data_IF_082961846671
#
_entry.id   IF_082961846671
#
_cell.length_a   1.000
_cell.length_b   1.000
_cell.length_c   1.000
_cell.angle_alpha   90.00
_cell.angle_beta   90.00
_cell.angle_gamma   90.00
#
_symmetry.space_group_name_H-M   'P 1'
#
loop_
_entity.id
_entity.type
_entity.pdbx_description
1 polymer ?
#
# COMPACT_ATOMS: atom_id res chain seq x y z
N UNK A 1 28.06 -11.49 25.99
CA UNK A 1 27.80 -10.47 25.87
C UNK A 1 26.33 -10.16 25.61
N UNK A 2 25.40 -9.67 26.37
CA UNK A 2 24.47 -9.10 26.43
C UNK A 2 23.07 -8.66 25.52
N UNK A 3 22.49 -9.00 24.00
CA UNK A 3 22.14 -8.03 23.90
C UNK A 3 21.82 -7.19 24.52
N UNK A 4 21.66 -5.81 23.97
CA UNK A 4 20.67 -4.69 25.06
C UNK A 4 19.22 -4.92 25.07
N UNK A 5 18.00 -4.93 25.66
CA UNK A 5 16.89 -5.41 25.69
C UNK A 5 16.72 -3.46 25.06
N UNK A 6 16.22 -3.49 23.67
CA UNK A 6 15.28 -2.34 22.92
C UNK A 6 14.61 -1.93 23.10
N UNK A 7 14.74 -1.17 24.58
CA UNK A 7 12.94 -0.33 24.94
C UNK A 7 12.66 0.13 23.89
N UNK A 8 11.81 -0.52 22.94
CA UNK A 8 11.20 0.70 21.90
C UNK A 8 10.49 1.98 22.68
N UNK A 9 10.74 3.23 22.04
CA UNK A 9 10.32 4.32 22.71
C UNK A 9 8.54 4.10 22.02
N UNK A 10 7.83 4.68 23.23
CA UNK A 10 6.58 5.04 23.17
C UNK A 10 5.58 5.66 22.08
N UNK A 11 6.60 6.35 21.48
CA UNK A 11 6.00 6.30 19.97
C UNK A 11 6.04 5.29 18.65
N UNK A 12 7.03 4.63 18.80
CA UNK A 12 7.43 3.64 17.76
C UNK A 12 6.83 2.05 18.27
N UNK A 13 6.07 2.31 19.96
CA UNK A 13 5.26 1.13 20.08
C UNK A 13 3.78 1.70 19.73
N UNK A 14 3.53 2.88 19.95
CA UNK A 14 1.99 3.31 19.34
C UNK A 14 2.18 3.25 17.74
N UNK A 15 2.71 3.53 17.07
CA UNK A 15 3.22 3.21 15.42
C UNK A 15 2.72 1.81 14.84
N UNK A 16 3.81 0.89 15.75
CA UNK A 16 3.53 -0.53 15.57
C UNK A 16 2.30 -1.23 16.08
N UNK A 17 1.52 -0.75 17.10
CA UNK A 17 -0.02 -1.40 17.22
C UNK A 17 -0.59 -0.56 16.22
N UNK A 18 -1.05 0.22 15.75
CA UNK A 18 -1.70 0.58 14.65
C UNK A 18 -1.15 -0.38 13.62
N UNK A 19 -0.21 -0.28 13.33
CA UNK A 19 0.04 -1.22 11.63
C UNK A 19 -0.56 -2.58 12.13
N UNK A 20 -0.12 -2.99 13.43
CA UNK A 20 -0.48 -4.81 13.80
C UNK A 20 -2.09 -4.63 13.77
N UNK A 21 -2.91 -3.71 13.92
CA UNK A 21 -4.55 -3.53 14.08
C UNK A 21 -4.97 -3.84 12.58
N UNK A 22 -4.10 -2.96 11.81
CA UNK A 22 -4.62 -2.95 10.02
C UNK A 22 -4.03 -4.26 9.43
N UNK A 23 -3.16 -4.73 9.93
CA UNK A 23 -2.47 -6.27 9.63
C UNK A 23 -3.24 -7.04 9.77
N UNK A 24 -3.95 -6.93 10.70
CA UNK A 24 -4.90 -8.18 11.28
C UNK A 24 -6.28 -7.58 10.62
N UNK A 25 -6.58 -6.44 10.05
CA UNK A 25 -8.17 -6.29 9.60
C UNK A 25 -7.97 -7.43 8.17
N UNK A 26 -6.67 -6.44 7.44
CA UNK A 26 -6.15 -7.53 6.32
C UNK A 26 -6.20 -8.43 6.03
N UNK A 27 -5.72 -9.50 6.95
CA UNK A 27 -5.66 -10.87 7.24
C UNK A 27 -7.15 -11.51 7.35
N UNK A 28 -8.34 -10.70 7.97
CA UNK A 28 -9.42 -11.11 8.37
C UNK A 28 -10.15 -10.73 6.77
N UNK A 29 -9.94 -9.82 5.84
CA UNK A 29 -10.09 -10.04 4.26
C UNK A 29 -9.52 -10.57 3.60
N UNK A 30 -8.76 -11.64 4.08
CA UNK A 30 -7.83 -12.64 2.94
C UNK A 30 -6.51 -12.07 2.18
N UNK A 31 -6.70 -10.65 3.03
CA UNK A 31 -5.51 -9.78 1.81
C UNK A 31 -4.42 -9.80 2.46
N UNK A 32 -3.36 -10.84 1.95
CA UNK A 32 -1.50 -10.84 2.53
C UNK A 32 -1.16 -9.59 1.89
N UNK A 33 -0.65 -9.19 2.89
CA UNK A 33 0.68 -7.95 2.57
C UNK A 33 1.96 -8.55 2.32
N UNK A 34 1.98 -7.88 1.40
CA UNK A 34 3.75 -7.98 0.61
C UNK A 34 5.00 -7.65 1.61
N UNK A 35 4.56 -6.22 1.63
CA UNK A 35 6.13 -5.90 2.15
C UNK A 35 4.67 -4.82 3.66
N UNK A 36 5.77 -4.50 4.55
CA UNK A 36 5.58 -3.31 5.32
C UNK A 36 7.26 -2.41 5.68
N UNK A 37 6.46 -1.24 5.61
CA UNK A 37 7.64 -0.18 5.77
C UNK A 37 7.09 0.41 7.42
N UNK A 38 8.05 1.14 8.30
CA UNK A 38 7.63 2.00 8.95
C UNK A 38 8.06 3.45 8.69
N UNK A 39 7.73 3.89 8.01
CA UNK A 39 7.63 5.22 7.37
C UNK A 39 6.30 6.24 7.97
N UNK A 40 6.00 7.14 8.30
CA UNK A 40 5.55 8.18 8.54
C UNK A 40 3.93 7.68 8.29
N UNK A 41 3.83 7.42 6.83
CA UNK A 41 2.50 6.60 6.91
C UNK A 41 2.44 5.25 6.79
N UNK A 42 3.01 4.83 7.50
CA UNK A 42 3.67 2.91 8.00
C UNK A 42 2.61 2.54 6.70
N UNK A 43 3.70 2.57 5.50
CA UNK A 43 2.90 1.49 4.45
C UNK A 43 2.83 0.38 4.62
N UNK A 44 1.81 0.10 3.71
CA UNK A 44 1.41 -1.68 3.31
C UNK A 44 1.38 -1.77 1.76
N UNK A 45 2.05 -2.87 1.73
CA UNK A 45 1.77 -2.90 0.20
C UNK A 45 1.26 -4.84 -0.04
N UNK A 46 0.22 -4.55 -0.96
CA UNK A 46 -0.41 -5.69 -1.03
C UNK A 46 -0.49 -6.20 -2.81
N UNK A 47 -0.93 -7.06 -3.46
CA UNK A 47 -0.96 -7.36 -4.41
C UNK A 47 -1.91 -6.66 -4.91
N UNK A 48 -2.08 -6.96 -6.21
CA UNK A 48 -2.69 -6.07 -7.22
C UNK A 48 -4.27 -6.13 -7.07
N UNK A 49 -4.50 -7.73 -7.03
CA UNK A 49 -5.63 -8.66 -7.31
C UNK A 49 -6.29 -8.35 -5.92
N UNK A 50 -5.63 -7.99 -4.97
CA UNK A 50 -6.13 -7.70 -3.48
C UNK A 50 -6.51 -6.37 -3.49
N UNK A 51 -5.67 -5.44 -3.67
CA UNK A 51 -5.90 -4.12 -4.00
C UNK A 51 -6.85 -3.56 -4.64
N UNK A 52 -7.26 -4.33 -6.19
CA UNK A 52 -8.50 -3.59 -6.74
C UNK A 52 -10.22 -4.57 -6.31
N UNK A 53 -10.00 -4.88 -5.15
CA UNK A 53 -10.94 -5.92 -4.35
C UNK A 53 -10.96 -4.33 -3.32
N UNK A 54 -10.18 -4.16 -2.67
CA UNK A 54 -9.81 -3.30 -1.78
C UNK A 54 -10.64 -1.93 -1.88
N UNK A 55 -10.20 -1.57 -3.49
CA UNK A 55 -10.44 -0.39 -4.01
C UNK A 55 -12.22 -0.02 -4.18
N UNK A 56 -13.13 -1.04 -4.14
CA UNK A 56 -14.52 -0.98 -4.27
C UNK A 56 -14.36 -0.74 -3.08
N UNK A 57 -14.22 -0.98 -1.88
CA UNK A 57 -14.79 -0.05 -0.48
C UNK A 57 -14.06 0.56 0.29
N UNK A 58 -13.17 1.14 -0.16
CA UNK A 58 -12.56 2.67 -0.04
C UNK A 58 -13.34 3.55 -0.85
N UNK A 59 -14.05 4.49 0.38
CA UNK A 59 -13.99 5.87 0.40
C UNK A 59 -13.21 7.12 -0.93
N UNK A 60 -11.94 6.84 -0.45
CA UNK A 60 -11.01 7.57 -1.44
C UNK A 60 -9.76 6.43 -1.52
N UNK A 61 -9.16 6.93 -3.32
CA UNK A 61 -8.47 6.36 -3.50
C UNK A 61 -7.65 7.53 -4.36
N UNK A 62 -6.02 7.16 -3.92
CA UNK A 62 -5.20 8.08 -4.86
C UNK A 62 -4.56 7.03 -5.49
N UNK A 63 -4.53 7.71 -7.04
CA UNK A 63 -3.75 7.46 -7.99
C UNK A 63 -2.90 7.75 -8.30
N UNK A 64 -1.32 7.16 -8.47
CA UNK A 64 -0.05 8.37 -9.24
C UNK A 64 0.31 6.96 -10.34
N UNK A 65 0.71 7.76 -11.91
CA UNK A 65 0.93 7.47 -12.51
C UNK A 65 2.94 7.58 -12.65
N UNK A 66 3.01 6.33 -12.72
CA UNK A 66 4.68 5.56 -13.05
C UNK A 66 5.48 5.51 -14.32
N UNK A 67 6.85 5.01 -14.03
CA UNK A 67 7.13 4.42 -15.04
C UNK A 67 6.75 2.98 -15.61
N UNK A 68 6.44 1.87 -15.18
CA UNK A 68 6.34 0.92 -14.56
C UNK A 68 4.58 0.42 -14.63
N UNK A 69 3.73 1.42 -14.37
CA UNK A 69 2.01 1.18 -14.34
C UNK A 69 1.62 2.56 -13.34
N UNK A 70 0.30 2.22 -13.27
CA UNK A 70 -0.64 2.79 -11.82
C UNK A 70 -0.23 2.50 -10.35
N UNK A 71 0.13 3.26 -9.56
CA UNK A 71 0.30 3.11 -8.02
C UNK A 71 -1.03 3.91 -8.12
N UNK A 72 -1.51 2.43 -7.10
CA UNK A 72 -3.08 3.35 -6.06
C UNK A 72 -2.38 2.98 -4.32
N UNK A 73 -3.26 3.91 -3.78
CA UNK A 73 -3.08 3.91 -2.57
C UNK A 73 -4.78 4.08 -1.76
N UNK A 74 -4.78 3.82 -0.66
CA UNK A 74 -6.05 3.98 0.06
C UNK A 74 -5.40 4.06 1.75
N UNK A 75 -6.41 4.73 2.74
CA UNK A 75 -5.77 4.78 3.54
C UNK A 75 -7.07 3.93 5.08
N UNK A 76 -6.02 3.23 5.98
CA UNK A 76 -7.20 2.34 6.53
C UNK A 76 -6.58 2.42 7.52
N UNK A 77 -7.20 3.17 8.90
CA UNK A 77 -6.90 3.65 10.17
C UNK A 77 -5.64 4.26 10.44
N UNK A 78 -5.01 4.94 9.39
CA UNK A 78 -3.68 5.77 9.58
C UNK A 78 -2.75 5.13 9.26
N UNK A 79 -2.76 4.19 8.21
CA UNK A 79 -2.10 3.41 7.37
C UNK A 79 -2.02 2.95 5.90
N UNK A 80 -1.32 3.29 5.11
CA UNK A 80 -1.64 3.68 3.59
C UNK A 80 -1.49 2.29 3.07
N UNK A 81 -2.00 1.91 2.46
CA UNK A 81 -2.27 0.35 1.54
C UNK A 81 -2.00 0.68 0.43
N UNK A 82 -1.27 0.22 -0.27
CA UNK A 82 0.03 0.67 -1.64
C UNK A 82 -0.63 -0.65 -2.30
N UNK A 83 -0.73 -0.61 -3.87
CA UNK A 83 -0.50 -1.59 -4.93
C UNK A 83 -0.24 -1.21 -6.42
N UNK A 84 0.17 -1.79 -7.25
CA UNK A 84 0.88 -1.34 -8.43
C UNK A 84 -0.08 -1.96 -9.21
N UNK A 85 -0.45 -1.60 -9.96
CA UNK A 85 -1.43 -2.15 -11.48
C UNK A 85 -0.61 -1.68 -13.08
N UNK A 86 0.39 -2.90 -13.03
CA UNK A 86 1.06 -2.97 -14.13
C UNK A 86 -0.13 -3.17 -15.41
N UNK A 87 -0.04 -2.43 -16.72
CA UNK A 87 -0.70 -2.97 -18.05
C UNK A 87 0.07 -4.15 -18.45
N UNK A 88 -1.21 -5.42 -18.21
CA UNK A 88 -0.77 -6.43 -18.92
C UNK A 88 -0.54 -6.41 -20.56
N UNK A 89 0.78 -7.18 -20.57
CA UNK A 89 1.62 -7.26 -21.95
C UNK A 89 0.57 -7.50 -23.17
N UNK A 90 -0.75 -7.87 -23.03
CA UNK A 90 -1.57 -7.83 -24.16
C UNK A 90 -2.36 -6.36 -24.30
N UNK A 91 -2.37 -5.50 -23.50
CA UNK A 91 -3.03 -3.76 -23.59
C UNK A 91 -1.82 -3.33 -24.57
N UNK A 92 -2.59 -2.94 -25.60
CA UNK A 92 -1.92 -1.87 -26.48
C UNK A 92 -1.89 -0.82 -25.62
N UNK A 93 -0.50 -0.49 -25.46
CA UNK A 93 -0.38 1.27 -25.14
C UNK A 93 -0.66 2.45 -25.90
N UNK A 94 -1.87 2.62 -26.00
CA UNK A 94 -2.50 4.15 -26.94
C UNK A 94 -1.35 5.09 -26.23
N UNK A 95 -0.16 5.26 -26.96
CA UNK A 95 0.58 6.18 -26.61
C UNK A 95 0.02 7.20 -27.29
N UNK A 96 -1.00 8.29 -26.47
CA UNK A 96 -1.16 9.31 -27.03
C UNK A 96 -0.24 10.51 -27.06
N UNK A 97 0.43 10.42 -28.09
CA UNK A 97 1.60 11.40 -28.63
C UNK A 97 0.29 11.84 -29.64
N UNK A 98 0.72 13.67 -29.30
CA UNK A 98 0.73 14.92 -30.03
C UNK A 98 -0.53 15.17 -30.30
N UNK A 99 -1.23 15.93 -30.11
CA UNK A 99 -1.57 17.19 -30.66
C UNK A 99 -1.58 18.66 -29.94
N UNK A 100 -0.20 19.25 -30.02
CA UNK A 100 -0.20 20.59 -29.81
C UNK A 100 -0.36 21.54 -31.30
N UNK A 101 -1.05 22.92 -30.73
CA UNK A 101 -1.54 23.53 -32.27
C UNK A 101 -0.08 24.32 -33.19
#
# INVERSE_FOLDING_TARGET
MSTPNRILDAGVTARLGRQNRVLRHLRTLGVPVLAAGLDDELTLVVAAVDGRRLRRQASCVTRRRTGIGELFSIHIDGCRVTWLETPTPDEPTTNRQRSKP
#
